data_IF_660320835673
#
_entry.id   IF_660320835673
#
_cell.length_a   1.000
_cell.length_b   1.000
_cell.length_c   1.000
_cell.angle_alpha   90.00
_cell.angle_beta   90.00
_cell.angle_gamma   90.00
#
_symmetry.space_group_name_H-M   'P 1'
#
loop_
_entity.id
_entity.type
_entity.pdbx_description
1 polymer ?
#
# COMPACT_ATOMS: atom_id res chain seq x y z
N UNK A 1 -1.27 -8.30 -13.07
CA UNK A 1 0.55 -8.42 -13.12
C UNK A 1 1.12 -7.39 -12.39
N UNK A 2 2.16 -7.98 -11.77
CA UNK A 2 3.04 -6.90 -10.96
C UNK A 2 3.98 -6.15 -11.68
N UNK A 3 4.84 -4.82 -10.61
CA UNK A 3 5.60 -4.15 -11.79
C UNK A 3 6.93 -4.63 -12.38
N UNK A 4 7.44 -5.55 -11.78
CA UNK A 4 8.84 -6.02 -11.87
C UNK A 4 8.16 -7.60 -13.47
N UNK A 5 7.39 -8.17 -13.55
CA UNK A 5 6.77 -8.87 -14.29
C UNK A 5 6.63 -7.72 -15.98
N UNK A 6 6.24 -6.89 -15.65
CA UNK A 6 5.96 -5.89 -16.84
C UNK A 6 7.18 -5.42 -17.00
N UNK A 7 8.28 -5.36 -16.36
CA UNK A 7 9.47 -4.35 -16.61
C UNK A 7 10.99 -5.68 -17.66
N UNK A 8 10.92 -6.77 -16.99
CA UNK A 8 11.47 -7.79 -16.73
C UNK A 8 11.68 -8.90 -17.17
N UNK A 9 10.16 -9.53 -17.19
CA UNK A 9 9.57 -10.40 -17.31
C UNK A 9 9.90 -11.55 -16.19
N UNK A 10 10.91 -11.42 -15.53
CA UNK A 10 10.60 -12.34 -14.16
C UNK A 10 9.79 -12.50 -12.97
N UNK A 11 9.93 -13.14 -12.40
CA UNK A 11 8.90 -13.44 -11.47
C UNK A 11 9.46 -13.69 -10.16
N UNK A 12 9.24 -13.22 -9.46
CA UNK A 12 9.87 -13.90 -7.86
C UNK A 12 8.91 -13.69 -6.79
N UNK A 13 9.01 -13.49 -5.65
CA UNK A 13 8.06 -14.15 -4.37
C UNK A 13 7.67 -11.99 -4.02
N UNK A 14 8.62 -11.18 -4.03
CA UNK A 14 7.78 -9.93 -4.08
C UNK A 14 7.25 -9.53 -5.49
N UNK A 15 7.07 -10.14 -6.48
CA UNK A 15 6.08 -9.99 -7.50
C UNK A 15 4.67 -10.06 -7.17
N UNK A 16 4.53 -11.28 -6.13
CA UNK A 16 3.29 -11.93 -5.40
C UNK A 16 2.97 -11.10 -4.17
N UNK A 17 3.69 -10.48 -3.37
CA UNK A 17 3.53 -9.74 -2.66
C UNK A 17 3.07 -8.15 -2.86
N UNK A 18 3.53 -7.60 -3.87
CA UNK A 18 3.48 -6.28 -5.04
C UNK A 18 1.91 -7.14 -5.15
N UNK A 19 1.73 -8.25 -5.87
CA UNK A 19 0.23 -8.27 -6.31
C UNK A 19 -1.00 -8.43 -5.71
N UNK A 20 -0.51 -9.01 -4.33
CA UNK A 20 -1.24 -9.00 -2.97
C UNK A 20 -1.70 -7.55 -2.67
N UNK A 21 -0.66 -6.99 -2.87
CA UNK A 21 -0.75 -5.49 -2.28
C UNK A 21 -1.58 -4.55 -3.27
N UNK A 22 -1.38 -5.10 -4.71
CA UNK A 22 -2.39 -4.28 -5.41
C UNK A 22 -4.16 -4.82 -5.43
N UNK A 23 -4.44 -5.97 -5.18
CA UNK A 23 -5.75 -6.30 -4.87
C UNK A 23 -6.10 -5.91 -3.74
N UNK A 24 -5.38 -5.85 -2.25
CA UNK A 24 -5.90 -5.31 -1.25
C UNK A 24 -6.03 -3.92 -1.53
N UNK A 25 -5.54 -2.94 -2.33
CA UNK A 25 -5.73 -1.57 -2.96
C UNK A 25 -6.70 -1.40 -3.60
N UNK A 26 -6.83 -2.08 -4.51
CA UNK A 26 -8.57 -1.94 -5.12
C UNK A 26 -9.43 -2.64 -4.64
N UNK A 27 -9.38 -3.60 -3.28
CA UNK A 27 -10.88 -3.70 -2.61
C UNK A 27 -10.71 -2.21 -1.57
N UNK A 28 -9.99 -1.51 -0.97
CA UNK A 28 -10.04 -0.53 -0.09
C UNK A 28 -10.62 0.56 -0.62
N UNK A 29 -9.89 0.58 -2.24
CA UNK A 29 -10.37 2.18 -2.98
C UNK A 29 -12.21 1.61 -3.46
N UNK A 30 -12.33 0.63 -4.16
CA UNK A 30 -13.55 -0.17 -4.94
C UNK A 30 -14.81 -0.03 -3.87
N UNK A 31 -14.49 0.04 -2.47
CA UNK A 31 -15.79 -0.29 -1.79
C UNK A 31 -15.73 0.99 -0.56
N UNK A 32 -16.76 1.46 -0.19
CA UNK A 32 -17.25 2.28 1.16
C UNK A 32 -17.98 1.88 2.02
N UNK A 33 -18.96 0.76 1.82
CA UNK A 33 -18.96 -0.53 2.85
C UNK A 33 -19.52 -1.83 2.78
N UNK A 34 -19.65 -3.03 3.03
CA UNK A 34 -19.90 -4.41 2.57
C UNK A 34 -21.01 -4.11 1.69
N UNK A 35 -20.69 -4.95 0.09
CA UNK A 35 -21.30 -4.67 -0.61
C UNK A 35 -21.41 -3.66 -1.37
N UNK A 36 -20.97 -2.40 -0.92
CA UNK A 36 -21.64 -1.18 -1.73
C UNK A 36 -20.28 -0.54 -2.02
N UNK A 37 -20.28 -0.33 -3.38
CA UNK A 37 -19.32 0.53 -4.32
C UNK A 37 -18.77 1.37 -4.05
N UNK A 38 -17.50 2.35 -4.04
CA UNK A 38 -17.68 3.55 -4.13
C UNK A 38 -18.02 4.09 -5.53
N UNK A 39 -18.68 5.49 -5.48
CA UNK A 39 -19.12 6.28 -6.90
C UNK A 39 -17.94 6.90 -7.09
N UNK A 40 -16.68 7.04 -6.67
CA UNK A 40 -15.71 7.24 -7.38
C UNK A 40 -14.21 6.29 -7.23
N UNK A 41 -13.96 5.81 -7.76
CA UNK A 41 -13.03 5.10 -7.82
C UNK A 41 -11.83 5.77 -8.04
N UNK A 42 -10.63 5.49 -7.26
CA UNK A 42 -9.39 6.43 -7.48
C UNK A 42 -8.90 6.11 -9.23
N UNK A 43 -8.66 7.37 -9.66
CA UNK A 43 -8.42 7.37 -10.91
C UNK A 43 -7.23 6.35 -11.57
N UNK A 44 -6.36 6.33 -11.08
CA UNK A 44 -4.97 5.21 -11.77
C UNK A 44 -5.54 3.84 -11.34
N UNK A 45 -6.42 3.46 -10.53
CA UNK A 45 -6.93 1.72 -10.78
C UNK A 45 -7.13 1.19 -12.40
N UNK A 46 -8.08 1.90 -12.88
CA UNK A 46 -8.45 1.43 -14.32
C UNK A 46 -7.04 1.47 -15.14
N UNK A 47 -6.33 2.56 -14.96
CA UNK A 47 -4.93 2.54 -15.58
C UNK A 47 -4.02 1.03 -15.49
N UNK A 48 -4.03 0.60 -14.04
CA UNK A 48 -2.81 -0.64 -14.00
C UNK A 48 -3.73 -2.35 -14.56
N UNK A 49 -4.68 -2.07 -15.01
CA UNK A 49 -4.97 -2.93 -15.89
C UNK A 49 -5.08 -2.58 -17.92
N UNK A 50 -4.90 -1.53 -17.84
CA UNK A 50 -4.54 -1.11 -19.91
C UNK A 50 -2.92 -1.02 -19.86
N UNK A 51 -2.95 -0.26 -21.49
CA UNK A 51 -1.68 -0.34 -21.69
C UNK A 51 -0.38 0.11 -21.23
N UNK A 52 -0.98 1.16 -20.42
CA UNK A 52 -0.28 2.28 -19.87
C UNK A 52 0.42 1.40 -18.18
N UNK A 53 -0.27 -0.13 -18.10
CA UNK A 53 0.06 -0.64 -16.58
C UNK A 53 1.23 -0.26 -16.10
N UNK A 54 2.19 -0.46 -16.77
CA UNK A 54 3.73 -0.16 -16.15
C UNK A 54 4.08 1.30 -15.65
N UNK A 55 3.60 2.39 -16.06
CA UNK A 55 4.09 3.32 -16.38
C UNK A 55 2.89 4.16 -14.87
N UNK A 56 1.77 3.30 -14.74
CA UNK A 56 0.86 4.03 -13.91
C UNK A 56 1.18 3.22 -12.38
N UNK A 57 1.93 1.92 -12.46
CA UNK A 57 2.55 1.56 -11.23
C UNK A 57 3.66 2.10 -10.67
N UNK A 58 4.82 2.32 -11.52
CA UNK A 58 6.03 2.93 -11.70
C UNK A 58 5.21 4.45 -10.78
N UNK A 59 4.49 5.61 -11.22
CA UNK A 59 4.40 6.69 -10.83
C UNK A 59 4.12 6.23 -9.51
N UNK A 60 2.61 5.38 -9.53
CA UNK A 60 2.49 5.25 -7.95
C UNK A 60 3.73 5.16 -6.73
N UNK A 61 4.69 4.23 -7.08
CA UNK A 61 5.65 3.89 -6.10
C UNK A 61 6.64 4.98 -5.69
N UNK A 62 6.57 6.04 -7.03
CA UNK A 62 7.44 7.14 -7.30
C UNK A 62 7.09 8.41 -6.44
N UNK A 63 5.58 7.88 -6.39
CA UNK A 63 5.02 9.34 -5.66
C UNK A 63 4.33 9.39 -4.45
N UNK A 64 4.63 10.17 -3.32
CA UNK A 64 3.38 10.18 -2.18
C UNK A 64 2.65 10.26 -2.91
N UNK A 65 1.25 9.64 -2.36
CA UNK A 65 0.29 9.07 -2.92
C UNK A 65 -0.72 9.83 -2.20
N UNK A 66 -1.75 10.65 -2.61
CA UNK A 66 -3.25 11.20 -1.88
C UNK A 66 -4.02 9.82 -1.98
N UNK A 67 -3.97 9.03 -1.09
CA UNK A 67 -5.08 7.49 -1.76
C UNK A 67 -6.15 7.81 -0.68
N UNK A 68 -7.09 8.24 -1.45
CA UNK A 68 -8.26 8.29 -1.04
C UNK A 68 -8.95 6.57 -0.34
N UNK A 69 -9.53 6.18 0.91
CA UNK A 69 -10.32 5.51 1.07
C UNK A 69 -11.33 5.46 1.58
N UNK A 70 -12.47 4.98 1.91
CA UNK A 70 -13.56 5.13 2.70
C UNK A 70 -13.46 4.90 4.15
N UNK A 71 -13.84 6.43 4.74
CA UNK A 71 -13.81 6.44 6.45
C UNK A 71 -14.53 4.77 7.40
N UNK A 72 -15.29 4.20 6.47
CA UNK A 72 -15.66 2.61 6.83
C UNK A 72 -14.32 1.85 7.18
N UNK A 73 -13.20 1.81 6.34
CA UNK A 73 -12.21 0.89 6.30
C UNK A 73 -11.61 1.54 7.46
N UNK A 74 -11.84 2.63 8.34
CA UNK A 74 -10.70 2.89 9.42
C UNK A 74 -9.70 3.38 9.03
N UNK A 75 -9.24 3.88 10.38
CA UNK A 75 -7.72 4.42 10.18
C UNK A 75 -6.84 3.46 10.28
N UNK A 76 -6.88 2.25 11.11
CA UNK A 76 -6.06 0.97 10.97
C UNK A 76 -5.78 0.68 9.63
N UNK A 77 -6.67 0.72 8.42
CA UNK A 77 -6.44 0.08 7.25
C UNK A 77 -5.80 0.97 6.27
N UNK A 78 -5.83 2.65 6.87
CA UNK A 78 -5.49 3.27 6.28
C UNK A 78 -3.46 3.17 6.41
N UNK A 79 -3.01 3.39 7.83
CA UNK A 79 -1.85 2.94 8.39
C UNK A 79 -1.43 1.84 7.54
N UNK A 80 -2.13 0.90 7.63
CA UNK A 80 -1.61 -0.48 7.13
C UNK A 80 -1.01 -0.25 5.43
N UNK A 81 -2.00 0.65 4.59
CA UNK A 81 -1.67 0.55 3.41
C UNK A 81 -0.59 1.47 3.59
N UNK A 82 0.03 2.68 4.43
CA UNK A 82 0.76 3.25 4.25
C UNK A 82 2.34 2.52 4.48
N UNK A 83 2.12 1.82 5.53
CA UNK A 83 3.30 0.48 5.94
C UNK A 83 3.73 -0.08 4.69
N UNK A 84 2.79 -0.69 3.92
CA UNK A 84 3.22 -1.71 2.88
C UNK A 84 3.46 -0.71 2.08
N UNK A 85 3.03 0.41 1.45
CA UNK A 85 3.30 1.47 0.60
C UNK A 85 4.86 1.91 0.81
N UNK A 86 4.79 2.15 1.70
CA UNK A 86 6.50 2.38 1.96
C UNK A 86 7.84 1.23 2.11
N UNK A 87 6.96 0.13 3.00
CA UNK A 87 7.82 -1.00 2.53
C UNK A 87 8.29 -1.36 0.51
N UNK A 88 6.99 -1.45 0.02
CA UNK A 88 7.16 -1.42 -1.08
C UNK A 88 7.98 -0.08 -2.29
N UNK A 89 8.16 1.02 -1.71
CA UNK A 89 8.81 2.44 -2.27
C UNK A 89 10.47 2.39 -1.88
N UNK A 90 10.43 1.18 -0.44
CA UNK A 90 11.85 1.10 -0.13
C UNK A 90 12.57 -0.42 -0.93
N UNK A 91 11.72 -1.01 -1.39
CA UNK A 91 12.15 -2.15 -1.79
C UNK A 91 12.49 -1.94 -2.87
N UNK A 92 14.19 -1.96 -3.78
CA UNK A 92 14.58 -1.44 -4.69
C UNK A 92 14.35 -3.20 -5.33
N UNK A 93 13.22 -2.90 -6.35
CA UNK A 93 12.78 -4.31 -7.06
C UNK A 93 13.63 -4.66 -8.73
N UNK A 94 14.75 -3.80 -8.46
CA UNK A 94 15.68 -4.06 -9.61
C UNK A 94 16.57 -5.43 -9.56
N UNK A 95 16.50 -6.75 -10.06
CA UNK A 95 16.42 -7.98 -9.41
C UNK A 95 18.02 -7.74 -9.09
N UNK A 96 18.40 -8.03 -7.42
CA UNK A 96 19.62 -8.82 -7.60
C UNK A 96 19.06 -10.09 -7.04
N UNK A 97 20.08 -10.91 -7.41
CA UNK A 97 20.40 -12.55 -7.03
C UNK A 97 19.73 -12.85 -6.25
N UNK A 98 19.44 -14.15 -6.71
CA UNK A 98 18.31 -15.24 -5.75
C UNK A 98 18.11 -14.92 -4.35
N UNK A 99 17.53 -14.01 -4.24
CA UNK A 99 17.09 -13.17 -2.57
C UNK A 99 17.05 -14.34 -1.10
N UNK A 100 18.46 -14.12 -0.54
CA UNK A 100 18.37 -15.47 0.28
C UNK A 100 17.34 -15.58 1.16
N UNK A 101 17.14 -16.81 1.35
CA UNK A 101 16.32 -16.98 2.04
C UNK A 101 16.07 -16.43 3.50
N UNK A 102 16.51 -15.80 3.62
CA UNK A 102 16.65 -15.25 5.09
C UNK A 102 15.85 -13.69 5.07
N UNK A 103 16.32 -13.27 3.43
CA UNK A 103 15.50 -11.79 2.83
C UNK A 103 13.84 -11.95 3.15
N UNK A 104 14.04 -13.42 2.21
CA UNK A 104 12.43 -13.57 1.86
C UNK A 104 11.94 -13.57 3.11
N UNK A 105 12.19 -14.73 4.22
CA UNK A 105 11.58 -14.33 5.85
C UNK A 105 11.68 -12.78 6.48
N UNK A 106 12.14 -12.46 6.16
CA UNK A 106 12.15 -11.33 6.91
C UNK A 106 11.06 -9.92 5.76
N UNK A 107 10.52 -10.16 5.02
CA UNK A 107 9.93 -9.69 4.21
C UNK A 107 8.51 -9.92 4.59
N UNK A 108 8.12 -11.11 4.50
CA UNK A 108 7.19 -11.64 4.82
C UNK A 108 6.64 -11.70 6.18
N UNK A 109 7.58 -11.68 7.07
CA UNK A 109 7.49 -11.39 8.25
C UNK A 109 6.74 -9.41 8.73
N UNK A 110 7.28 -9.22 8.22
CA UNK A 110 6.97 -7.65 7.94
C UNK A 110 5.79 -7.18 7.74
N UNK A 111 5.49 -7.75 6.34
CA UNK A 111 4.03 -8.01 6.40
C UNK A 111 3.04 -8.68 7.08
N UNK A 112 3.05 -9.74 7.54
CA UNK A 112 2.43 -10.22 8.07
C UNK A 112 2.66 -9.39 9.61
N UNK A 113 3.62 -8.72 10.62
CA UNK A 113 3.55 -7.87 11.10
C UNK A 113 2.35 -6.87 11.36
N UNK A 114 2.39 -6.13 10.09
CA UNK A 114 1.25 -4.94 9.38
C UNK A 114 0.48 -5.15 9.95
N UNK A 115 -0.15 -6.45 8.79
CA UNK A 115 -2.04 -6.81 9.42
C UNK A 115 -2.26 -7.11 10.95
N UNK A 116 -0.96 -7.93 11.43
CA UNK A 116 -1.52 -8.64 12.73
C UNK A 116 -1.67 -6.70 13.41
N UNK A 117 -1.10 -5.76 13.39
CA UNK A 117 -0.83 -4.67 14.17
C UNK A 117 -2.70 -4.02 13.40
N UNK A 118 -2.42 -4.24 12.44
CA UNK A 118 -4.23 -3.32 12.14
C UNK A 118 -5.11 -4.06 12.58
N UNK A 119 -5.20 -5.70 12.48
CA UNK A 119 -5.63 -6.29 12.74
C UNK A 119 -6.62 -5.82 14.63
N UNK A 120 -5.15 -6.15 15.13
CA UNK A 120 -5.31 -5.46 16.74
C UNK A 120 -5.87 -3.97 17.24
N UNK A 121 -5.66 -2.91 16.32
CA UNK A 121 -5.76 -2.06 16.15
C UNK A 121 -7.68 -2.10 15.79
N UNK A 122 -8.58 -2.88 15.35
CA UNK A 122 -9.50 -2.75 14.91
C UNK A 122 -10.18 -3.52 16.13
N UNK A 123 -9.65 -4.86 16.82
CA UNK A 123 -10.15 -5.41 17.79
C UNK A 123 -10.48 -4.67 19.04
N UNK A 124 -9.31 -3.65 19.51
CA UNK A 124 -9.56 -2.98 20.27
C UNK A 124 -10.43 -1.67 20.03
N UNK A 125 -11.32 -0.97 18.88
CA UNK A 125 -11.77 -0.36 18.27
C UNK A 125 -13.43 -1.52 18.62
N UNK A 126 -13.40 -2.34 18.37
CA UNK A 126 -14.52 -3.20 18.55
C UNK A 126 -15.39 -3.16 20.06
N UNK A 127 -13.88 -3.67 20.55
CA UNK A 127 -13.57 -3.55 22.49
C UNK A 127 -14.49 -2.61 23.31
N UNK A 128 -13.89 -0.84 22.85
CA UNK A 128 -14.58 -0.23 23.54
C UNK A 128 -15.66 0.66 23.01
N UNK A 129 -16.14 -0.24 21.68
CA UNK A 129 -17.31 0.34 21.16
C UNK A 129 -18.40 -0.19 21.81
N UNK A 130 -18.24 -1.25 22.55
CA UNK A 130 -19.72 -2.30 23.32
C UNK A 130 -20.34 -1.03 24.26
N UNK A 131 -19.33 -0.09 24.86
CA UNK A 131 -19.31 1.26 25.91
C UNK A 131 -19.98 2.36 25.38
N UNK A 132 -20.55 2.69 23.95
CA UNK A 132 -20.56 3.83 23.64
C UNK A 132 -21.60 3.68 22.13
N UNK A 133 -22.75 3.75 21.95
CA UNK A 133 -23.48 3.98 21.46
C UNK A 133 -23.77 5.54 21.15
N UNK A 134 -23.34 6.67 20.20
CA UNK A 134 -24.05 7.06 19.49
C UNK A 134 -23.21 7.83 17.99
N UNK A 135 -23.64 7.98 16.71
CA UNK A 135 -23.51 8.98 16.20
C UNK A 135 -22.04 8.94 14.77
N UNK A 136 -22.69 8.16 13.68
CA UNK A 136 -22.22 8.55 12.40
C UNK A 136 -21.85 9.96 11.53
N UNK A 137 -21.23 10.65 11.59
CA UNK A 137 -20.76 11.34 10.46
C UNK A 137 -20.72 10.95 9.51
N UNK A 138 -20.79 11.17 8.21
CA UNK A 138 -19.75 10.87 6.70
C UNK A 138 -18.80 11.83 6.98
N UNK A 139 -17.58 11.49 6.46
CA UNK A 139 -16.05 12.20 6.28
C UNK A 139 -15.43 10.79 5.42
N UNK A 140 -14.83 11.93 4.42
CA UNK A 140 -13.57 11.05 3.73
C UNK A 140 -12.49 11.14 4.40
N UNK A 141 -11.86 9.71 5.09
CA UNK A 141 -10.11 9.81 5.45
C UNK A 141 -9.21 10.35 4.22
N UNK A 142 -8.71 11.55 4.53
CA UNK A 142 -7.27 11.46 3.60
C UNK A 142 -6.10 11.38 4.12
N UNK A 143 -5.66 9.90 3.86
CA UNK A 143 -4.20 10.24 4.05
C UNK A 143 -3.44 11.21 3.49
N UNK A 144 -2.63 12.09 4.43
CA UNK A 144 -1.92 13.06 4.13
C UNK A 144 0.02 12.87 4.65
N UNK A 145 0.90 12.44 3.50
CA UNK A 145 2.24 12.46 3.80
C UNK A 145 2.72 12.70 5.08
N UNK A 146 2.84 11.74 6.22
CA UNK A 146 3.64 12.13 7.75
C UNK A 146 5.05 12.48 7.23
N UNK A 147 5.09 14.07 7.27
CA UNK A 147 6.34 15.33 7.01
C UNK A 147 7.26 14.36 8.06
N UNK A 148 7.87 13.35 7.71
CA UNK A 148 9.32 13.31 9.16
C UNK A 148 10.01 11.90 8.39
N UNK A 149 10.84 12.36 7.06
CA UNK A 149 11.87 11.42 6.69
C UNK A 149 12.95 12.58 6.39
N UNK A 150 14.03 12.92 6.99
CA UNK A 150 15.20 13.50 6.64
C UNK A 150 15.84 13.40 4.63
N UNK A 151 15.37 13.98 4.36
CA UNK A 151 16.15 14.34 2.55
C UNK A 151 17.64 13.90 2.66
N UNK A 152 17.81 12.34 2.58
CA UNK A 152 19.62 11.70 2.15
C UNK A 152 20.07 12.79 1.17
N UNK A 153 21.34 13.98 1.64
CA UNK A 153 22.16 14.08 0.71
C UNK A 153 22.34 13.58 -0.89
N UNK A 154 22.10 14.16 -2.22
CA UNK A 154 22.44 13.62 -3.37
C UNK A 154 24.15 13.46 -3.12
N UNK A 155 24.64 12.41 -3.13
CA UNK A 155 25.91 12.41 -3.75
C UNK A 155 26.04 13.13 -5.40
N UNK A 156 27.55 13.84 -5.03
CA UNK A 156 27.53 14.63 -6.23
C UNK A 156 28.82 13.54 -6.85
N UNK A 157 28.00 13.21 -7.93
CA UNK A 157 29.23 12.43 -9.08
C UNK A 157 30.36 13.48 -9.43
N UNK A 158 31.54 12.81 -8.95
CA UNK A 158 33.10 13.54 -9.94
C UNK A 158 32.74 12.96 -10.97
N UNK A 159 33.32 14.59 -11.51
CA UNK A 159 33.42 14.12 -13.27
C UNK A 159 35.22 13.75 -13.47
N UNK A 160 34.93 12.73 -14.24
CA UNK A 160 36.35 12.02 -14.59
C UNK A 160 36.52 12.99 -16.50
#
# INVERSE_FOLDING_TARGET
MSRNVLREGTHTYLDDLVSFYYVFMYITASFKAPKVRASRQWYMLPKWEESMSLQAKDGYFFLSIDFLISAFMGVAILDLIEDLHSFFQQKDITPPDPLSSSTRTKDYNFILGAFVTALSELDSLLSDNDDSLTNTGSDVIRAGPRLGIPVCPRRKSAKY
#
